data_IF_208781675296
#
_entry.id   IF_208781675296
#
_cell.length_a   1.000
_cell.length_b   1.000
_cell.length_c   1.000
_cell.angle_alpha   90.00
_cell.angle_beta   90.00
_cell.angle_gamma   90.00
#
_symmetry.space_group_name_H-M   'P 1'
#
loop_
_entity.id
_entity.type
_entity.pdbx_description
1 polymer ?
#
# COMPACT_ATOMS: atom_id res chain seq x y z
N UNK A 1 7.35 -11.45 12.40
CA UNK A 1 7.15 -10.78 10.88
C UNK A 1 8.08 -10.10 10.49
N UNK A 2 7.67 -8.86 9.26
CA UNK A 2 8.87 -7.91 9.19
C UNK A 2 8.60 -6.88 10.56
N UNK A 3 7.53 -6.95 10.88
CA UNK A 3 7.65 -5.89 13.05
C UNK A 3 8.64 -6.38 13.61
N UNK A 4 8.53 -8.09 13.68
CA UNK A 4 9.56 -8.39 14.75
C UNK A 4 11.35 -8.49 14.73
N UNK A 5 11.15 -8.03 13.11
CA UNK A 5 12.82 -8.43 12.98
C UNK A 5 13.37 -6.73 13.01
N UNK A 6 12.26 -5.80 12.40
CA UNK A 6 12.64 -4.68 12.24
C UNK A 6 12.62 -3.24 12.68
N UNK A 7 11.05 -3.52 13.81
CA UNK A 7 10.50 -2.79 14.61
C UNK A 7 9.54 -1.74 13.54
N UNK A 8 9.37 -2.01 12.38
CA UNK A 8 9.24 -0.97 11.23
C UNK A 8 7.32 -1.24 10.69
N UNK A 9 6.76 -0.81 9.97
CA UNK A 9 5.90 -1.06 9.05
C UNK A 9 5.95 -1.66 8.08
N UNK A 10 5.77 -2.11 6.78
CA UNK A 10 5.70 -2.36 5.88
C UNK A 10 4.73 -1.99 4.57
N UNK A 11 5.11 -1.40 3.56
CA UNK A 11 4.66 -1.20 2.78
C UNK A 11 4.68 -2.13 1.52
N UNK A 12 3.52 -2.60 1.12
CA UNK A 12 3.58 -4.04 0.03
C UNK A 12 3.39 -3.55 -1.46
N UNK A 13 2.65 -2.37 -1.92
CA UNK A 13 2.33 -1.79 -2.73
C UNK A 13 2.24 0.31 -2.83
N UNK A 14 2.73 0.46 -3.95
CA UNK A 14 2.19 2.78 -3.92
C UNK A 14 1.57 2.40 -5.30
N UNK A 15 0.95 3.53 -5.30
CA UNK A 15 0.39 4.26 -7.07
C UNK A 15 1.92 4.68 -7.29
N UNK A 16 2.04 4.56 -8.23
CA UNK A 16 3.57 4.79 -9.04
C UNK A 16 3.31 5.01 -10.98
N UNK A 17 3.50 6.61 -10.78
CA UNK A 17 3.83 6.84 -12.59
C UNK A 17 5.19 7.00 -12.97
N UNK A 18 5.29 6.50 -14.45
CA UNK A 18 6.61 6.88 -15.42
C UNK A 18 6.82 9.01 -14.75
N UNK A 19 7.74 8.88 -15.07
CA UNK A 19 8.13 10.25 -14.76
C UNK A 19 7.92 11.23 -15.99
N UNK A 20 7.76 10.70 -17.20
CA UNK A 20 6.93 11.36 -18.43
C UNK A 20 5.65 11.69 -18.61
N UNK A 21 5.03 10.59 -17.81
CA UNK A 21 3.33 10.89 -17.25
C UNK A 21 3.13 11.16 -16.09
N UNK A 22 3.65 11.86 -15.49
CA UNK A 22 3.21 12.35 -14.01
C UNK A 22 2.30 13.02 -13.88
N UNK A 23 2.46 14.21 -15.00
CA UNK A 23 1.31 15.27 -14.61
C UNK A 23 -0.21 15.01 -15.28
N UNK A 24 -0.20 14.21 -15.44
CA UNK A 24 -1.62 12.98 -16.50
C UNK A 24 -1.82 11.95 -14.84
N UNK A 25 -0.76 11.25 -14.21
CA UNK A 25 -1.62 10.80 -12.86
C UNK A 25 -1.71 11.87 -12.14
N UNK A 26 -0.98 12.89 -11.88
CA UNK A 26 -1.44 14.23 -10.66
C UNK A 26 -2.82 14.30 -11.06
N UNK A 27 -3.48 14.73 -12.15
CA UNK A 27 -5.00 14.70 -12.62
C UNK A 27 -6.09 13.88 -11.46
N UNK A 28 -5.58 12.10 -11.38
CA UNK A 28 -6.60 11.40 -10.32
C UNK A 28 -6.39 11.66 -9.05
N UNK A 29 -7.39 12.10 -8.42
CA UNK A 29 -7.67 12.32 -6.98
C UNK A 29 -7.78 10.87 -6.67
N UNK A 30 -6.85 9.55 -6.47
CA UNK A 30 -6.57 8.59 -6.15
C UNK A 30 -6.83 8.45 -4.67
N UNK A 31 -6.64 9.88 -3.38
CA UNK A 31 -7.17 9.95 -2.21
C UNK A 31 -8.36 9.73 -1.79
N UNK A 32 -9.34 10.87 -3.09
CA UNK A 32 -10.71 10.72 -2.72
C UNK A 32 -11.22 9.41 -2.89
N UNK A 33 -10.79 8.79 -4.40
CA UNK A 33 -11.13 7.34 -4.84
C UNK A 33 -10.90 6.52 -3.62
N UNK A 34 -10.26 6.27 -2.84
CA UNK A 34 -9.51 5.64 -1.36
C UNK A 34 -10.83 6.34 -0.64
N UNK A 35 -10.73 6.92 0.05
CA UNK A 35 -11.63 7.43 0.76
C UNK A 35 -13.31 6.99 0.90
N UNK A 36 -13.48 7.18 -0.31
CA UNK A 36 -14.95 7.09 -0.98
C UNK A 36 -15.42 5.54 -1.10
N UNK A 37 -13.84 4.41 -1.31
CA UNK A 37 -14.13 3.05 -1.01
C UNK A 37 -14.28 2.76 0.25
N UNK A 38 -13.62 3.67 1.64
CA UNK A 38 -13.41 3.45 2.66
C UNK A 38 -14.95 3.44 3.38
N UNK A 39 -15.38 4.65 2.67
CA UNK A 39 -17.12 4.66 3.11
C UNK A 39 -18.00 3.85 3.12
N UNK A 40 -18.02 3.14 1.92
CA UNK A 40 -18.85 2.11 0.91
C UNK A 40 -18.20 1.00 0.95
N UNK A 41 -17.38 0.56 2.14
CA UNK A 41 -17.13 -0.62 2.09
C UNK A 41 -17.85 -2.24 2.26
N UNK A 42 -19.19 -1.75 2.94
CA UNK A 42 -20.48 -2.83 2.56
C UNK A 42 -20.50 -3.47 0.88
N UNK A 43 -20.63 -1.82 0.44
CA UNK A 43 -20.88 -2.31 -1.10
C UNK A 43 -19.84 -3.45 -1.91
N UNK A 44 -18.87 -2.80 -1.44
CA UNK A 44 -17.67 -3.62 -1.67
C UNK A 44 -17.59 -4.90 -1.68
N UNK A 45 -17.73 -5.16 0.02
CA UNK A 45 -17.50 -6.83 0.42
C UNK A 45 -19.09 -7.05 -0.43
N UNK A 46 -20.63 -6.77 -0.75
CA UNK A 46 -21.25 -7.52 -1.02
C UNK A 46 -20.58 -7.99 -2.86
N UNK A 47 -20.16 -7.20 -3.28
CA UNK A 47 -19.58 -7.57 -4.83
C UNK A 47 -18.68 -8.40 -4.88
N UNK A 48 -17.74 -9.00 -3.76
CA UNK A 48 -16.87 -10.25 -3.31
C UNK A 48 -17.47 -11.06 -3.01
N UNK A 49 -18.30 -10.56 -2.20
CA UNK A 49 -18.71 -12.23 -1.22
C UNK A 49 -19.37 -13.72 -1.58
N UNK A 50 -19.71 -13.55 -2.82
CA UNK A 50 -19.61 -15.02 -3.52
C UNK A 50 -18.39 -15.54 -4.22
N UNK A 51 -17.52 -14.74 -4.69
CA UNK A 51 -15.90 -15.08 -4.74
C UNK A 51 -14.66 -14.88 -3.78
N UNK A 52 -15.11 -14.59 -2.79
CA UNK A 52 -13.93 -14.72 -1.80
C UNK A 52 -14.41 -15.59 -0.23
N UNK A 53 -14.35 -16.53 -0.22
CA UNK A 53 -14.70 -17.26 0.82
C UNK A 53 -13.78 -16.65 2.13
N UNK A 54 -14.51 -15.60 2.87
CA UNK A 54 -14.26 -14.43 4.34
C UNK A 54 -15.73 -14.50 4.79
N UNK A 55 -15.95 -14.51 6.01
CA UNK A 55 -16.80 -14.08 6.43
C UNK A 55 -17.33 -12.42 6.52
N UNK A 56 -18.25 -12.04 5.85
CA UNK A 56 -18.36 -10.59 6.27
C UNK A 56 -17.92 -9.95 6.96
N UNK A 57 -17.56 -10.21 8.43
CA UNK A 57 -16.96 -9.59 9.32
C UNK A 57 -15.51 -9.14 9.32
N UNK A 58 -15.18 -10.28 9.11
CA UNK A 58 -13.18 -10.61 9.09
C UNK A 58 -13.10 -9.55 7.46
N UNK A 59 -13.86 -9.90 6.78
CA UNK A 59 -13.55 -8.81 5.27
C UNK A 59 -13.80 -7.35 5.69
N UNK A 60 -14.72 -6.80 6.46
CA UNK A 60 -14.44 -5.69 6.86
C UNK A 60 -13.40 -5.39 7.75
N UNK A 61 -12.97 -6.14 8.61
CA UNK A 61 -12.15 -6.15 9.27
C UNK A 61 -10.72 -5.91 8.47
N UNK A 62 -10.23 -6.63 7.89
CA UNK A 62 -9.54 -6.75 6.62
C UNK A 62 -8.98 -5.34 6.16
N UNK A 63 -9.95 -5.35 4.94
CA UNK A 63 -10.09 -3.74 4.49
C UNK A 63 -10.23 -2.87 5.52
N UNK A 64 -10.56 -2.72 7.12
CA UNK A 64 -10.43 -1.05 7.77
C UNK A 64 -9.98 -0.95 8.51
N UNK A 65 -8.86 -2.23 9.42
CA UNK A 65 -8.23 -2.20 10.36
C UNK A 65 -6.83 -3.16 10.50
N UNK A 66 -6.47 -3.99 9.12
CA UNK A 66 -5.68 -4.53 9.11
C UNK A 66 -4.48 -4.33 7.67
N UNK A 67 -5.34 -3.48 7.04
CA UNK A 67 -5.21 -2.37 5.77
C UNK A 67 -4.91 -0.87 6.37
N UNK A 68 -3.47 -1.17 5.97
CA UNK A 68 -3.42 1.10 6.21
C UNK A 68 -2.66 1.32 4.35
N UNK A 69 -3.50 2.33 4.35
CA UNK A 69 -3.86 3.10 2.94
C UNK A 69 -3.06 4.29 2.84
N UNK A 70 -2.76 4.62 4.04
CA UNK A 70 -1.81 5.83 4.49
C UNK A 70 -0.50 5.57 4.95
N UNK A 71 0.51 6.34 4.35
CA UNK A 71 2.14 6.01 4.55
C UNK A 71 2.48 6.88 5.68
N UNK A 72 3.34 5.98 7.21
CA UNK A 72 3.45 6.82 7.86
C UNK A 72 4.94 6.82 8.23
N UNK A 73 5.59 7.56 9.06
CA UNK A 73 7.08 7.57 9.18
C UNK A 73 7.75 5.80 9.62
N UNK A 74 7.00 5.24 10.57
CA UNK A 74 7.51 3.96 10.18
C UNK A 74 7.52 3.19 8.84
N UNK A 75 6.58 3.20 8.46
CA UNK A 75 6.04 2.57 7.15
C UNK A 75 7.36 2.90 5.88
N UNK A 76 7.50 4.30 6.36
CA UNK A 76 8.65 5.20 5.17
C UNK A 76 9.86 4.68 5.51
N UNK A 77 10.48 4.50 6.82
CA UNK A 77 11.79 3.80 7.53
C UNK A 77 11.94 2.33 6.99
N UNK A 78 10.61 1.58 6.84
CA UNK A 78 10.15 0.58 7.02
C UNK A 78 10.92 -0.01 5.11
N UNK A 79 10.28 0.95 4.38
CA UNK A 79 10.36 0.99 2.75
C UNK A 79 12.13 1.04 2.28
N UNK A 80 12.13 2.69 3.08
CA UNK A 80 14.16 2.29 2.95
C UNK A 80 14.99 0.91 3.04
N UNK A 81 14.71 0.46 4.82
CA UNK A 81 14.80 -0.67 5.12
C UNK A 81 14.81 -1.47 3.96
N UNK A 82 13.78 -1.55 3.20
CA UNK A 82 13.65 -2.91 2.65
C UNK A 82 14.85 -2.73 1.07
N UNK A 83 14.20 -1.51 0.75
CA UNK A 83 15.26 -1.61 0.07
C UNK A 83 16.89 -1.61 -0.28
N UNK A 84 17.32 -0.80 1.20
CA UNK A 84 19.07 -1.45 1.69
C UNK A 84 19.17 -2.94 1.52
N UNK A 85 18.02 -3.48 2.20
CA UNK A 85 18.53 -5.19 2.63
C UNK A 85 18.04 -5.76 0.93
N UNK A 86 17.30 -5.37 0.27
CA UNK A 86 17.38 -6.41 -1.21
C UNK A 86 18.29 -5.41 -2.09
N UNK A 87 19.00 -4.59 -1.86
CA UNK A 87 20.38 -4.11 -2.53
C UNK A 87 21.74 -4.86 -2.33
N UNK A 88 21.52 -4.87 -0.57
CA UNK A 88 22.55 -5.88 0.11
C UNK A 88 22.89 -7.16 -0.24
N UNK A 89 21.57 -7.54 -0.52
CA UNK A 89 21.35 -9.23 -1.08
C UNK A 89 21.61 -9.32 -2.75
N UNK A 90 22.05 -8.59 -3.27
CA UNK A 90 21.91 -8.21 -4.54
C UNK A 90 20.69 -9.29 -5.24
N UNK A 91 19.36 -8.52 -4.85
CA UNK A 91 17.84 -8.68 -5.14
C UNK A 91 17.55 -7.54 -6.58
N UNK A 92 18.36 -6.27 -6.50
CA UNK A 92 18.13 -5.19 -7.36
C UNK A 92 19.52 -4.38 -7.81
N UNK A 93 19.66 -3.96 -8.60
CA UNK A 93 21.29 -3.65 -9.19
C UNK A 93 21.42 -2.76 -8.65
N UNK A 94 20.94 -1.40 -7.70
CA UNK A 94 20.60 -0.02 -7.59
C UNK A 94 19.80 0.18 -6.56
N UNK A 95 20.18 0.74 -5.84
CA UNK A 95 19.40 1.79 -4.94
C UNK A 95 18.76 2.91 -5.49
N UNK A 96 17.50 3.03 -6.08
CA UNK A 96 16.80 4.26 -6.83
C UNK A 96 15.92 4.82 -5.81
N UNK A 97 16.84 6.21 -5.07
CA UNK A 97 15.28 6.88 -4.41
C UNK A 97 14.03 7.16 -5.29
N UNK A 98 13.33 7.11 -4.26
CA UNK A 98 11.82 7.74 -4.52
C UNK A 98 11.73 8.77 -4.64
N UNK A 99 11.09 8.95 -5.36
CA UNK A 99 10.23 10.79 -6.08
C UNK A 99 9.01 10.87 -5.57
N UNK A 100 8.47 11.30 -4.33
CA UNK A 100 7.22 11.94 -4.21
C UNK A 100 6.80 13.22 -4.91
N UNK A 101 5.27 12.85 -6.30
CA UNK A 101 5.00 13.92 -6.48
C UNK A 101 3.95 14.63 -5.51
#
# INVERSE_FOLDING_TARGET
TWKSFTGFGFVFAMWMANAENSDAAEQIDFAAARDEGLKHLGEIIANYETEISLARDDFKTYLSENIAYSIDDSMQNGLSLFFDLAHKHNLIERLKSLRFV
#
